data_IF_985487983008
#
_entry.id   IF_985487983008
#
_cell.length_a   1.000
_cell.length_b   1.000
_cell.length_c   1.000
_cell.angle_alpha   90.00
_cell.angle_beta   90.00
_cell.angle_gamma   90.00
#
_symmetry.space_group_name_H-M   'P 1'
#
loop_
_entity.id
_entity.type
_entity.pdbx_description
1 polymer ?
#
# COMPACT_ATOMS: atom_id res chain seq x y z
N UNK A 1 58.00 -37.46 28.11
CA UNK A 1 56.89 -36.88 28.63
C UNK A 1 55.99 -36.23 27.79
N UNK A 2 54.61 -35.96 26.40
CA UNK A 2 54.19 -35.80 25.95
C UNK A 2 53.56 -36.07 24.56
N UNK A 3 52.98 -36.63 24.05
CA UNK A 3 52.46 -37.30 22.78
C UNK A 3 51.64 -36.46 23.26
N UNK A 4 50.92 -35.71 21.97
CA UNK A 4 49.41 -35.35 21.66
C UNK A 4 49.36 -35.57 20.19
N UNK A 5 48.34 -36.82 20.17
CA UNK A 5 47.57 -37.08 18.51
C UNK A 5 46.14 -37.10 19.00
N UNK A 6 45.47 -36.04 17.87
CA UNK A 6 44.45 -36.16 17.95
C UNK A 6 43.82 -35.68 16.47
N UNK A 7 43.52 -37.18 16.14
CA UNK A 7 42.80 -37.61 14.80
C UNK A 7 41.46 -37.50 15.20
N UNK A 8 40.74 -36.87 14.36
CA UNK A 8 38.97 -37.26 13.94
C UNK A 8 39.22 -36.47 12.76
N UNK A 9 38.88 -38.08 11.62
CA UNK A 9 38.03 -38.14 10.40
C UNK A 9 37.00 -39.16 10.81
N UNK A 10 35.82 -38.83 10.97
CA UNK A 10 34.69 -40.15 10.41
C UNK A 10 33.04 -38.98 9.55
N UNK A 11 32.81 -39.43 8.30
CA UNK A 11 31.91 -39.14 7.55
C UNK A 11 30.65 -40.08 8.18
N UNK A 12 29.31 -39.35 7.50
CA UNK A 12 28.48 -39.89 7.63
C UNK A 12 27.89 -40.91 7.19
N UNK A 13 27.39 -42.48 8.17
CA UNK A 13 26.72 -43.86 8.01
C UNK A 13 25.19 -43.43 6.84
N UNK A 14 25.42 -43.87 5.84
CA UNK A 14 24.08 -44.06 5.04
C UNK A 14 23.85 -45.19 5.77
N UNK A 15 22.31 -44.90 6.26
CA UNK A 15 21.74 -46.34 6.79
C UNK A 15 19.99 -45.76 6.24
N UNK A 16 19.54 -46.22 5.03
CA UNK A 16 18.07 -47.21 5.10
C UNK A 16 16.98 -46.82 5.61
N UNK A 17 16.17 -46.06 4.79
CA UNK A 17 15.26 -46.73 5.09
C UNK A 17 13.77 -46.32 4.10
N UNK A 18 13.47 -46.43 2.57
CA UNK A 18 11.85 -45.98 2.03
C UNK A 18 11.06 -47.36 2.57
N UNK A 19 9.56 -47.53 1.98
CA UNK A 19 8.58 -46.74 1.37
C UNK A 19 7.59 -47.06 2.27
N UNK A 20 6.38 -46.34 1.25
CA UNK A 20 5.75 -46.07 -0.07
C UNK A 20 5.04 -44.73 -0.02
N UNK A 21 5.26 -43.52 -1.02
CA UNK A 21 4.69 -43.63 -2.42
C UNK A 21 3.34 -43.78 -1.56
N UNK A 22 2.68 -42.71 -0.93
CA UNK A 22 0.95 -42.59 -1.46
C UNK A 22 0.29 -42.88 -2.82
N UNK A 23 -0.86 -43.88 -3.30
CA UNK A 23 -1.56 -43.55 -4.59
C UNK A 23 -1.53 -42.52 -5.37
N UNK A 24 -1.37 -42.15 -6.30
CA UNK A 24 -1.60 -41.04 -7.68
C UNK A 24 -3.23 -41.80 -7.80
N UNK A 25 -4.14 -41.19 -7.35
CA UNK A 25 -5.80 -41.20 -7.84
C UNK A 25 -5.64 -40.64 -9.37
N UNK A 26 -5.84 -41.67 -10.27
CA UNK A 26 -5.71 -41.44 -11.66
C UNK A 26 -7.85 -40.60 -11.56
N UNK A 27 -7.76 -39.82 -11.78
CA UNK A 27 -9.11 -39.35 -11.94
C UNK A 27 -9.48 -39.24 -13.63
N UNK A 28 -9.37 -39.95 -14.26
CA UNK A 28 -9.94 -40.02 -14.98
C UNK A 28 -11.49 -39.13 -14.98
N UNK A 29 -11.36 -37.74 -15.37
CA UNK A 29 -12.88 -37.03 -16.05
C UNK A 29 -12.53 -36.51 -17.56
N UNK A 30 -13.46 -37.26 -18.08
CA UNK A 30 -14.09 -37.40 -19.42
C UNK A 30 -13.69 -35.69 -20.02
N UNK A 31 -13.46 -36.03 -21.54
CA UNK A 31 -14.19 -34.94 -22.22
C UNK A 31 -14.92 -34.66 -22.84
N UNK A 32 -15.35 -33.61 -22.50
CA UNK A 32 -16.34 -33.22 -22.93
C UNK A 32 -16.30 -31.30 -23.62
N UNK A 33 -16.53 -31.96 -25.07
CA UNK A 33 -16.60 -30.96 -26.14
C UNK A 33 -18.38 -30.77 -25.98
N UNK A 34 -18.23 -29.31 -25.60
CA UNK A 34 -19.48 -28.67 -26.62
C UNK A 34 -19.49 -27.31 -26.94
N UNK A 35 -18.96 -27.49 -28.14
CA UNK A 35 -19.58 -26.45 -28.80
C UNK A 35 -21.03 -25.54 -28.96
N UNK A 36 -21.27 -24.73 -27.86
CA UNK A 36 -22.28 -24.03 -28.78
C UNK A 36 -21.87 -22.30 -28.32
N UNK A 37 -22.09 -21.38 -28.96
CA UNK A 37 -21.90 -20.18 -29.20
C UNK A 37 -23.56 -20.06 -29.29
N UNK A 38 -24.07 -18.75 -28.50
CA UNK A 38 -23.49 -17.30 -29.06
C UNK A 38 -23.45 -16.41 -27.85
N UNK A 39 -23.69 -15.06 -27.73
CA UNK A 39 -24.11 -13.48 -27.19
C UNK A 39 -22.93 -13.48 -26.21
N UNK A 40 -22.20 -12.59 -26.47
CA UNK A 40 -22.33 -11.24 -26.68
C UNK A 40 -20.76 -10.56 -27.02
N UNK A 41 -20.17 -10.09 -27.90
CA UNK A 41 -19.45 -8.95 -28.38
C UNK A 41 -19.79 -7.71 -27.82
N UNK A 42 -19.53 -7.03 -26.88
CA UNK A 42 -19.22 -5.81 -26.46
C UNK A 42 -17.51 -5.27 -26.04
N UNK A 43 -17.00 -5.66 -27.22
CA UNK A 43 -15.49 -4.45 -27.25
C UNK A 43 -15.89 -3.18 -27.41
N UNK A 44 -16.10 -2.41 -26.34
CA UNK A 44 -15.37 -1.47 -26.29
C UNK A 44 -14.44 -0.50 -27.29
N UNK A 45 -14.62 0.05 -28.50
CA UNK A 45 -13.96 0.52 -29.24
C UNK A 45 -14.16 1.67 -28.74
N UNK A 46 -12.83 2.62 -28.60
CA UNK A 46 -12.20 3.68 -28.92
C UNK A 46 -12.50 4.76 -28.24
N UNK A 47 -11.70 5.54 -27.61
CA UNK A 47 -11.11 6.77 -28.01
C UNK A 47 -12.08 8.03 -27.86
N UNK A 48 -12.21 9.13 -26.82
CA UNK A 48 -11.70 10.39 -26.98
C UNK A 48 -13.20 11.25 -27.76
N UNK A 49 -13.59 12.25 -27.11
CA UNK A 49 -13.32 14.13 -27.34
C UNK A 49 -14.74 14.63 -26.83
N UNK A 50 -14.45 15.09 -25.14
CA UNK A 50 -14.32 17.00 -25.23
C UNK A 50 -15.78 17.39 -24.54
N UNK A 51 -15.64 18.06 -23.95
CA UNK A 51 -16.48 19.48 -23.53
C UNK A 51 -17.54 19.29 -22.97
N UNK A 52 -17.97 19.59 -21.68
CA UNK A 52 -18.58 20.50 -21.09
C UNK A 52 -17.79 21.73 -20.58
N UNK A 53 -16.74 22.46 -20.39
CA UNK A 53 -17.46 24.27 -20.72
C UNK A 53 -18.09 24.09 -19.29
N UNK A 54 -17.14 24.53 -18.37
CA UNK A 54 -17.70 25.41 -17.00
C UNK A 54 -18.48 26.54 -16.89
N UNK A 55 -18.91 26.34 -16.69
CA UNK A 55 -19.89 27.80 -16.53
C UNK A 55 -19.84 28.45 -14.91
N UNK A 56 -19.25 30.02 -15.59
CA UNK A 56 -19.06 31.02 -14.60
C UNK A 56 -20.01 30.73 -13.60
N UNK A 57 -19.56 31.28 -12.17
CA UNK A 57 -20.13 32.42 -11.68
C UNK A 57 -19.04 32.74 -10.47
N UNK A 58 -18.13 33.84 -11.33
CA UNK A 58 -18.58 35.60 -10.58
C UNK A 58 -18.07 35.37 -8.90
N UNK A 59 -16.91 36.30 -8.64
CA UNK A 59 -16.76 36.99 -7.28
C UNK A 59 -17.63 37.14 -6.15
N UNK A 60 -17.10 36.25 -4.99
CA UNK A 60 -16.61 36.76 -3.89
C UNK A 60 -15.50 36.09 -2.90
N UNK A 61 -14.26 37.06 -2.29
CA UNK A 61 -13.19 36.05 -1.28
C UNK A 61 -12.51 35.00 -1.34
N UNK A 62 -11.12 35.65 -2.27
CA UNK A 62 -10.16 34.57 -2.42
C UNK A 62 -9.65 34.15 -1.05
N UNK A 63 -10.22 32.97 -0.63
CA UNK A 63 -9.80 32.26 0.63
C UNK A 63 -8.68 31.41 -0.24
N UNK A 64 -7.64 31.76 0.38
CA UNK A 64 -6.43 30.91 -0.68
C UNK A 64 -6.36 29.72 -0.10
N UNK A 65 -6.38 29.02 -0.95
CA UNK A 65 -6.50 27.23 -1.34
C UNK A 65 -5.69 26.59 -0.41
N UNK A 66 -5.92 26.49 1.18
CA UNK A 66 -5.87 25.66 2.26
C UNK A 66 -4.98 24.71 1.99
N UNK A 67 -3.70 24.69 1.81
CA UNK A 67 -2.47 23.51 1.14
C UNK A 67 -2.99 22.41 2.56
N UNK A 68 -3.62 21.87 2.04
CA UNK A 68 -3.98 20.49 3.19
C UNK A 68 -3.15 19.04 3.32
N UNK A 69 -2.01 19.33 3.42
CA UNK A 69 -0.91 18.30 4.04
C UNK A 69 -0.56 17.79 2.39
N UNK A 70 1.05 17.82 2.45
CA UNK A 70 2.00 18.13 1.57
C UNK A 70 2.92 16.95 1.48
N UNK A 71 2.98 16.02 0.96
CA UNK A 71 4.21 14.74 1.21
C UNK A 71 5.59 15.99 0.55
N UNK A 72 5.90 16.54 0.91
CA UNK A 72 7.37 17.45 0.36
C UNK A 72 8.29 16.56 0.26
N UNK A 73 8.66 15.36 0.50
CA UNK A 73 9.72 14.66 0.04
C UNK A 73 10.29 13.20 0.75
N UNK A 74 11.33 12.58 0.61
CA UNK A 74 11.28 11.15 1.13
C UNK A 74 12.49 10.91 1.90
N UNK A 75 12.91 9.93 2.75
CA UNK A 75 14.47 9.74 3.18
C UNK A 75 14.67 8.45 3.26
N UNK A 76 15.56 7.55 3.85
CA UNK A 76 16.12 6.41 3.79
C UNK A 76 16.52 6.60 5.14
N UNK A 77 16.20 5.84 5.78
CA UNK A 77 16.50 5.54 7.56
C UNK A 77 17.80 4.91 7.71
N UNK A 78 18.92 4.42 8.48
CA UNK A 78 19.89 3.63 8.59
C UNK A 78 19.73 1.98 8.56
N UNK A 79 17.84 1.97 8.67
CA UNK A 79 17.73 0.49 8.58
C UNK A 79 16.91 0.19 6.73
N UNK A 80 17.38 1.02 6.48
CA UNK A 80 17.06 0.76 4.58
C UNK A 80 15.31 1.09 4.53
N UNK A 81 14.66 2.13 5.55
CA UNK A 81 13.02 2.10 5.48
C UNK A 81 12.67 3.37 4.97
N UNK A 82 11.79 3.77 3.84
CA UNK A 82 11.41 4.90 3.96
C UNK A 82 10.68 5.58 4.47
N UNK A 83 10.91 6.89 4.57
CA UNK A 83 10.31 7.58 5.79
C UNK A 83 9.58 9.01 4.73
N UNK A 84 8.42 9.38 4.82
CA UNK A 84 7.81 9.98 3.83
C UNK A 84 7.81 11.48 4.92
N UNK A 85 8.65 12.84 4.09
CA UNK A 85 7.90 14.18 4.95
C UNK A 85 7.19 14.90 4.08
N UNK A 86 6.39 14.89 5.44
CA UNK A 86 5.13 15.82 5.28
C UNK A 86 4.75 17.09 5.78
N UNK A 87 4.65 18.11 4.61
CA UNK A 87 4.77 19.64 5.47
C UNK A 87 2.78 19.62 6.00
N UNK A 88 2.78 19.96 7.66
CA UNK A 88 1.40 20.46 7.87
C UNK A 88 1.02 21.70 7.58
N UNK A 89 -0.34 22.05 7.28
CA UNK A 89 -1.09 23.40 7.32
C UNK A 89 -1.16 24.15 8.42
N UNK A 90 -0.61 25.23 8.35
CA UNK A 90 -0.12 26.61 9.37
C UNK A 90 1.13 26.53 10.32
N UNK A 91 2.00 25.30 9.67
CA UNK A 91 2.88 24.60 10.59
C UNK A 91 4.26 24.90 10.11
N UNK A 92 5.10 25.53 10.78
CA UNK A 92 6.54 25.85 10.00
C UNK A 92 7.11 24.11 9.82
N UNK A 93 6.15 23.31 11.27
CA UNK A 93 7.44 21.89 10.81
C UNK A 93 6.67 20.88 10.19
N UNK A 94 7.85 20.22 9.42
CA UNK A 94 7.52 18.61 8.94
C UNK A 94 7.35 17.49 9.54
N UNK A 95 6.33 16.51 9.58
CA UNK A 95 6.20 15.28 9.81
C UNK A 95 7.25 14.56 9.35
N UNK A 96 7.79 13.57 9.83
CA UNK A 96 8.11 12.16 9.38
C UNK A 96 7.93 11.06 9.72
N UNK A 97 6.74 10.16 8.40
CA UNK A 97 6.01 9.03 8.84
C UNK A 97 6.74 7.72 7.80
N UNK A 98 6.63 6.84 8.61
CA UNK A 98 6.78 5.57 7.61
C UNK A 98 5.39 5.19 6.95
N UNK A 99 5.26 4.01 5.73
CA UNK A 99 4.48 3.65 4.91
C UNK A 99 3.52 2.64 5.88
N UNK A 100 3.77 2.47 7.05
CA UNK A 100 3.64 1.61 8.06
C UNK A 100 2.47 2.38 8.79
N UNK A 101 2.50 3.78 9.09
CA UNK A 101 1.91 4.50 9.58
C UNK A 101 0.60 4.74 8.88
N UNK A 102 0.91 5.06 7.56
CA UNK A 102 -0.51 5.45 6.69
C UNK A 102 -1.32 3.96 6.63
N UNK A 103 -0.72 3.04 6.82
CA UNK A 103 -1.60 2.13 6.46
C UNK A 103 -2.43 1.78 8.41
N UNK A 104 -2.20 2.59 9.09
CA UNK A 104 -2.76 2.78 10.45
C UNK A 104 -3.89 3.44 10.37
N UNK A 105 -3.17 4.42 9.68
CA UNK A 105 -4.27 5.79 9.66
C UNK A 105 -5.36 5.27 9.09
N UNK A 106 -5.54 4.96 7.62
CA UNK A 106 -5.99 4.52 6.67
C UNK A 106 -7.45 3.18 7.45
N UNK A 107 -6.98 2.47 7.78
CA UNK A 107 -7.72 1.60 8.52
C UNK A 107 -8.27 2.07 10.09
N UNK A 108 -7.88 3.34 10.61
CA UNK A 108 -9.11 4.07 11.50
C UNK A 108 -9.64 4.52 10.90
N UNK A 109 -9.47 5.53 9.81
CA UNK A 109 -10.46 6.53 8.79
C UNK A 109 -11.33 5.16 8.36
N UNK A 110 -11.06 4.02 7.53
CA UNK A 110 -11.99 3.18 7.21
C UNK A 110 -13.26 3.11 8.18
N UNK A 111 -12.17 2.72 9.33
CA UNK A 111 -13.77 1.86 10.22
C UNK A 111 -14.72 3.10 10.75
N UNK A 112 -14.14 4.06 11.38
CA UNK A 112 -14.70 5.45 11.57
C UNK A 112 -15.57 5.93 10.31
N UNK A 113 -15.20 5.89 8.53
CA UNK A 113 -15.89 5.76 7.89
C UNK A 113 -17.27 5.18 7.80
N UNK A 114 -17.41 3.87 8.24
CA UNK A 114 -18.02 3.14 8.13
C UNK A 114 -19.21 2.47 9.82
N UNK A 115 -18.30 3.24 10.96
CA UNK A 115 -18.85 3.36 12.13
C UNK A 115 -20.00 4.48 12.13
N UNK A 116 -19.64 5.59 11.49
CA UNK A 116 -20.40 7.05 11.74
C UNK A 116 -21.07 7.57 10.00
N UNK A 117 -21.40 5.92 9.43
CA UNK A 117 -21.90 6.01 8.23
C UNK A 117 -21.75 7.67 7.17
N UNK A 118 -20.44 8.29 7.21
CA UNK A 118 -20.36 9.53 7.02
C UNK A 118 -20.47 9.58 5.44
N UNK A 119 -20.84 8.46 4.31
CA UNK A 119 -20.55 8.19 2.79
C UNK A 119 -19.72 8.73 2.06
N UNK A 120 -18.15 8.98 3.02
CA UNK A 120 -17.10 9.50 2.61
C UNK A 120 -16.21 8.06 1.76
N UNK A 121 -15.76 7.88 0.55
CA UNK A 121 -15.37 6.97 0.50
C UNK A 121 -13.65 7.25 0.53
N UNK A 122 -13.34 6.28 1.35
CA UNK A 122 -11.52 6.36 1.89
C UNK A 122 -10.45 5.95 1.21
N UNK A 123 -10.05 6.74 0.28
CA UNK A 123 -9.10 6.28 -0.98
C UNK A 123 -7.89 4.92 -0.50
N UNK A 124 -7.99 4.01 -1.42
CA UNK A 124 -7.12 2.93 -1.37
C UNK A 124 -5.54 3.11 -0.87
N UNK A 125 -5.01 2.30 0.05
CA UNK A 125 -3.64 2.42 -0.35
C UNK A 125 -2.81 1.66 -1.48
N UNK A 126 -2.30 2.49 -1.51
CA UNK A 126 -1.13 2.15 -2.89
C UNK A 126 -0.33 0.79 -2.57
N UNK A 127 -0.22 -0.02 -3.12
CA UNK A 127 0.18 -1.68 -3.24
C UNK A 127 1.50 -1.79 -2.32
N UNK A 128 1.22 -2.44 -1.22
CA UNK A 128 2.95 -2.82 -0.85
C UNK A 128 2.47 -4.42 -0.87
N UNK A 129 2.63 -5.23 -1.86
CA UNK A 129 2.84 -6.57 -1.92
C UNK A 129 3.91 -7.44 -1.48
N UNK A 130 4.11 -8.59 -1.12
CA UNK A 130 4.64 -9.19 -0.14
C UNK A 130 6.21 -9.54 -1.34
N UNK A 131 6.56 -9.19 -2.42
CA UNK A 131 7.19 -8.86 -3.13
C UNK A 131 8.04 -8.32 -3.65
N UNK A 132 7.71 -7.07 -2.51
CA UNK A 132 8.45 -5.95 -2.84
C UNK A 132 10.01 -5.89 -2.28
N UNK A 133 10.07 -6.87 -0.91
CA UNK A 133 11.32 -6.91 -0.58
C UNK A 133 12.51 -7.65 -1.52
N UNK A 134 12.10 -7.82 -2.56
CA UNK A 134 12.91 -9.05 -3.32
C UNK A 134 13.33 -7.96 -4.72
N UNK A 135 12.51 -6.96 -5.06
CA UNK A 135 12.57 -6.06 -6.41
C UNK A 135 13.51 -4.42 -5.89
N UNK A 136 14.46 -4.32 -6.10
CA UNK A 136 15.50 -3.13 -6.17
C UNK A 136 14.98 -2.16 -7.05
N UNK A 137 13.35 -2.49 -7.34
CA UNK A 137 12.95 -1.18 -7.80
C UNK A 137 11.86 -0.83 -7.08
N UNK A 138 11.41 -0.84 -5.61
CA UNK A 138 10.77 -0.06 -5.12
C UNK A 138 10.59 1.30 -4.89
N UNK A 139 12.08 2.45 -5.19
CA UNK A 139 12.02 3.49 -5.64
C UNK A 139 11.27 4.00 -6.62
N UNK A 140 10.89 3.27 -7.69
CA UNK A 140 10.67 3.42 -8.42
C UNK A 140 9.09 3.99 -8.63
N UNK A 141 7.84 3.33 -7.71
CA UNK A 141 7.22 3.47 -7.42
C UNK A 141 6.84 4.36 -6.20
N UNK A 142 7.95 5.18 -5.78
CA UNK A 142 7.59 6.08 -4.63
C UNK A 142 6.75 7.46 -4.98
N UNK A 143 6.74 8.05 -6.43
CA UNK A 143 6.17 9.06 -6.33
C UNK A 143 4.60 8.91 -6.88
N UNK A 144 4.35 7.65 -7.35
CA UNK A 144 2.31 6.95 -7.45
C UNK A 144 2.13 6.73 -5.71
N UNK A 145 3.06 6.42 -5.08
CA UNK A 145 2.53 5.93 -3.55
C UNK A 145 2.62 7.37 -2.63
N UNK A 146 3.21 8.30 -3.10
CA UNK A 146 3.40 9.69 -2.69
C UNK A 146 1.91 10.47 -2.78
N UNK A 147 1.88 10.23 -4.30
CA UNK A 147 0.36 11.36 -4.98
C UNK A 147 -0.84 10.16 -3.93
N UNK A 148 -0.69 9.55 -3.98
CA UNK A 148 -2.22 8.46 -3.13
C UNK A 148 -1.91 8.02 -1.67
N UNK A 149 -0.83 8.79 -0.93
CA UNK A 149 -1.12 9.01 0.09
C UNK A 149 -1.19 10.48 0.57
N UNK A 150 -0.79 11.35 -0.70
CA UNK A 150 -1.40 12.79 -0.20
C UNK A 150 -2.89 12.63 -0.59
N UNK A 151 -3.70 12.18 -1.27
CA UNK A 151 -5.07 11.81 -1.75
C UNK A 151 -5.68 11.62 -0.37
N UNK A 152 -5.20 10.61 0.34
CA UNK A 152 -5.60 10.42 1.68
C UNK A 152 -5.64 11.25 2.62
N UNK A 153 -4.41 12.04 2.91
CA UNK A 153 -4.21 12.99 3.98
C UNK A 153 -5.15 14.41 3.65
N UNK A 154 -5.16 14.46 2.12
CA UNK A 154 -6.04 15.67 2.22
C UNK A 154 -7.45 15.47 2.41
N UNK A 155 -7.95 13.91 1.74
CA UNK A 155 -9.52 13.32 1.89
C UNK A 155 -10.07 13.87 3.80
N UNK A 156 -8.50 12.83 4.27
CA UNK A 156 -9.12 12.87 6.15
C UNK A 156 -9.19 14.51 6.79
N UNK A 157 -8.21 15.30 6.00
CA UNK A 157 -8.03 16.62 6.81
C UNK A 157 -9.06 17.47 6.19
N UNK A 158 -9.72 16.67 4.99
CA UNK A 158 -10.88 17.68 4.26
C UNK A 158 -12.49 17.83 4.98
N UNK A 159 -12.66 16.17 5.40
CA UNK A 159 -13.87 15.96 6.74
C UNK A 159 -13.42 16.07 8.64
N UNK A 160 -14.35 16.99 8.92
CA UNK A 160 -14.63 17.56 10.64
C UNK A 160 -14.21 16.05 11.40
N UNK A 161 -14.69 15.02 10.79
CA UNK A 161 -14.90 14.07 11.62
C UNK A 161 -13.54 13.18 11.91
N UNK A 162 -13.04 13.20 10.72
CA UNK A 162 -12.08 12.40 10.03
C UNK A 162 -10.73 13.38 10.78
N UNK A 163 -10.51 14.18 10.74
CA UNK A 163 -9.54 15.04 10.96
C UNK A 163 -9.65 15.35 12.56
N UNK A 164 -10.57 15.11 12.99
CA UNK A 164 -10.68 15.40 14.62
C UNK A 164 -10.31 14.05 15.25
N UNK A 165 -10.53 12.83 14.74
CA UNK A 165 -10.44 11.55 14.73
C UNK A 165 -8.80 11.41 15.82
N UNK A 166 -8.87 10.41 16.86
CA UNK A 166 -7.83 10.45 17.58
C UNK A 166 -6.65 9.55 16.95
N UNK A 167 -7.09 8.81 15.70
CA UNK A 167 -5.93 8.28 14.74
C UNK A 167 -5.66 9.66 13.99
N UNK A 168 -6.64 10.59 13.10
CA UNK A 168 -5.24 11.55 12.58
C UNK A 168 -4.51 12.89 13.96
N UNK A 169 -5.32 12.48 14.62
CA UNK A 169 -4.38 13.74 15.47
C UNK A 169 -3.21 12.77 16.38
N UNK A 170 -3.10 11.29 16.12
CA UNK A 170 -1.71 11.24 16.77
C UNK A 170 -0.74 11.04 15.41
N UNK A 171 -1.72 10.42 14.48
CA UNK A 171 -0.64 11.10 13.29
C UNK A 171 0.06 12.21 13.21
N UNK A 172 -0.91 13.36 13.18
CA UNK A 172 0.08 14.61 12.68
C UNK A 172 1.39 15.11 14.12
N UNK A 173 0.65 14.54 15.40
CA UNK A 173 1.72 14.70 16.24
C UNK A 173 2.51 13.82 16.80
N UNK A 174 2.53 12.66 16.40
CA UNK A 174 3.72 11.68 16.91
C UNK A 174 4.77 11.41 16.19
N UNK A 175 6.09 12.72 16.39
CA UNK A 175 7.20 12.26 15.49
C UNK A 175 7.33 10.84 15.59
N UNK A 176 8.36 10.58 14.84
CA UNK A 176 8.69 9.22 14.40
C UNK A 176 10.24 9.27 15.52
N UNK A 177 10.66 9.05 16.33
CA UNK A 177 11.94 9.17 16.58
C UNK A 177 13.18 8.14 15.97
#
# INVERSE_FOLDING_TARGET
MGCISSTTATPPTVLDKAPPRSPNVAVAIESFSTDDAPEALEILGSSSSLSLKSITSEADDVEPPLKQFVITGESVNDHGVVVYHIAIPDSPFEIRRRFDNFKQLHTELTHLAMEEDLGVEVPELPYTGLLTKLQRQHTRHLDERKEKLGNLLETAASHPVMRNSKGFQKFVTLDIE
#
